data_IF_535070974382
#
_entry.id   IF_535070974382
#
_cell.length_a   1.000
_cell.length_b   1.000
_cell.length_c   1.000
_cell.angle_alpha   90.00
_cell.angle_beta   90.00
_cell.angle_gamma   90.00
#
_symmetry.space_group_name_H-M   'P 1'
#
loop_
_entity.id
_entity.type
_entity.pdbx_description
1 polymer ?
#
# COMPACT_ATOMS: atom_id res chain seq x y z
N UNK A 1 -15.49 -9.83 14.32
CA UNK A 1 -15.35 -10.07 13.55
C UNK A 1 -14.89 -9.43 12.58
N UNK A 2 -13.24 -9.77 11.83
CA UNK A 2 -12.73 -9.05 11.08
C UNK A 2 -12.54 -9.85 9.77
N UNK A 3 -12.01 -8.55 8.71
CA UNK A 3 -12.01 -9.53 7.40
C UNK A 3 -10.79 -10.65 7.09
N UNK A 4 -9.61 -9.91 8.26
CA UNK A 4 -8.37 -11.17 8.01
C UNK A 4 -8.75 -12.28 8.99
N UNK A 5 -9.45 -12.64 10.00
CA UNK A 5 -9.52 -13.93 10.82
C UNK A 5 -10.13 -14.84 9.77
N UNK A 6 -11.30 -14.18 9.21
CA UNK A 6 -12.25 -14.95 8.53
C UNK A 6 -11.49 -15.29 6.77
N UNK A 7 -10.50 -14.77 6.40
CA UNK A 7 -9.78 -15.12 5.62
C UNK A 7 -8.73 -16.34 5.84
N UNK A 8 -8.25 -16.44 7.12
CA UNK A 8 -7.63 -17.19 7.48
C UNK A 8 -8.07 -18.57 7.73
N UNK A 9 -9.49 -18.40 8.37
CA UNK A 9 -10.27 -19.59 8.61
C UNK A 9 -11.01 -20.07 7.28
N UNK A 10 -11.41 -19.47 6.41
CA UNK A 10 -11.63 -20.17 5.28
C UNK A 10 -10.31 -20.74 3.89
N UNK A 11 -9.72 -20.02 4.00
CA UNK A 11 -8.72 -19.68 3.03
C UNK A 11 -6.70 -19.68 3.40
N UNK A 12 -6.44 -21.09 4.44
CA UNK A 12 -5.32 -20.40 5.62
C UNK A 12 -4.14 -20.91 4.56
N UNK A 13 -4.34 -20.88 3.34
CA UNK A 13 -2.85 -20.88 2.64
C UNK A 13 -3.05 -19.54 1.62
N UNK A 14 -3.81 -18.37 1.74
CA UNK A 14 -3.43 -17.20 0.95
C UNK A 14 -2.89 -16.27 1.80
N UNK A 15 -2.04 -15.79 1.21
CA UNK A 15 -0.58 -14.92 1.45
C UNK A 15 -1.89 -13.50 1.99
N UNK A 16 -1.57 -12.77 2.95
CA UNK A 16 -2.04 -11.86 3.72
C UNK A 16 -1.39 -10.37 2.83
N UNK A 17 -2.41 -9.78 1.73
CA UNK A 17 -1.46 -8.40 1.22
C UNK A 17 -3.10 -7.51 1.34
N UNK A 18 -2.40 -6.16 1.76
CA UNK A 18 -3.37 -5.17 0.87
C UNK A 18 -3.59 -4.46 -0.14
N UNK A 19 -4.13 -4.39 -0.70
CA UNK A 19 -4.44 -3.70 -2.14
C UNK A 19 -3.47 -2.46 -1.70
N UNK A 20 -2.68 -2.00 -2.69
CA UNK A 20 -1.86 -1.21 -2.72
C UNK A 20 -2.46 0.14 -3.29
N UNK A 21 -3.98 0.46 -4.17
CA UNK A 21 -4.71 1.35 -4.10
C UNK A 21 -5.02 1.92 -3.24
N UNK A 22 -5.93 1.10 -2.47
CA UNK A 22 -6.39 1.58 -0.84
C UNK A 22 -5.52 1.76 -0.20
N UNK A 23 -4.21 1.37 0.13
CA UNK A 23 -2.88 1.72 0.81
C UNK A 23 -2.21 2.97 0.43
N UNK A 24 -2.54 3.48 -0.89
CA UNK A 24 -2.23 4.73 -1.64
C UNK A 24 -2.81 5.52 -0.80
N UNK A 25 -4.05 5.24 -1.56
CA UNK A 25 -5.10 6.56 -1.01
C UNK A 25 -5.40 6.88 0.29
N UNK A 26 -4.95 6.03 1.30
CA UNK A 26 -5.31 5.78 2.55
C UNK A 26 -4.32 7.18 3.05
N UNK A 27 -3.02 6.68 2.75
CA UNK A 27 -1.84 7.89 2.62
C UNK A 27 -1.89 9.14 2.27
N UNK A 28 -2.65 9.55 0.90
CA UNK A 28 -2.67 10.63 0.51
C UNK A 28 -3.67 11.39 1.10
N UNK A 29 -4.96 10.41 1.42
CA UNK A 29 -6.13 11.82 2.28
C UNK A 29 -5.35 12.04 3.67
N UNK A 30 -4.50 11.83 4.46
CA UNK A 30 -3.53 12.55 4.74
C UNK A 30 -2.52 13.91 4.41
N UNK A 31 -2.57 14.31 3.32
CA UNK A 31 -1.59 15.24 3.05
C UNK A 31 -2.63 16.28 2.61
N UNK A 32 -2.21 17.15 2.64
CA UNK A 32 -3.03 18.74 1.90
C UNK A 32 -2.93 18.55 0.49
N UNK A 33 -4.24 18.52 0.03
CA UNK A 33 -4.49 18.48 -1.36
C UNK A 33 -3.56 18.73 -2.34
N UNK A 34 -2.92 20.74 -2.73
CA UNK A 34 -1.91 20.74 -3.25
C UNK A 34 -0.64 20.02 -3.03
N UNK A 35 -0.27 18.86 -2.00
CA UNK A 35 1.20 18.19 -2.26
C UNK A 35 0.78 16.70 -2.51
N UNK A 36 -0.78 16.18 -2.91
CA UNK A 36 -1.22 15.16 -2.90
C UNK A 36 -0.70 14.94 -4.65
N UNK A 37 -0.70 15.61 -5.22
CA UNK A 37 -0.11 14.85 -6.82
C UNK A 37 1.33 14.27 -6.66
N UNK A 38 2.55 15.60 -5.53
CA UNK A 38 3.90 14.97 -5.23
C UNK A 38 3.92 13.61 -4.83
N UNK A 39 3.20 13.84 -3.84
CA UNK A 39 2.73 12.46 -3.05
C UNK A 39 2.50 11.00 -3.44
N UNK A 40 1.42 10.68 -4.63
CA UNK A 40 1.36 10.30 -5.22
C UNK A 40 2.26 9.42 -6.16
N UNK A 41 3.21 10.34 -6.46
CA UNK A 41 4.07 10.13 -7.28
C UNK A 41 5.04 9.39 -6.69
N UNK A 42 6.04 10.11 -5.86
CA UNK A 42 6.82 9.31 -4.45
C UNK A 42 6.45 8.22 -4.55
N UNK A 43 4.20 7.82 -3.93
CA UNK A 43 4.16 6.16 -3.99
C UNK A 43 4.09 5.30 -4.62
N UNK A 44 3.89 5.88 -5.89
CA UNK A 44 3.97 5.23 -7.02
C UNK A 44 5.70 4.47 -7.72
N UNK A 45 6.59 5.56 -7.13
CA UNK A 45 8.14 4.61 -7.12
C UNK A 45 8.07 4.09 -6.56
N UNK A 46 7.54 3.80 -5.05
CA UNK A 46 7.95 2.79 -4.27
C UNK A 46 7.08 1.25 -4.62
N UNK A 47 6.11 1.19 -5.00
CA UNK A 47 5.47 0.07 -5.58
C UNK A 47 5.67 -0.69 -6.95
N UNK A 48 6.56 0.12 -7.73
CA UNK A 48 6.69 0.03 -9.15
C UNK A 48 8.06 0.09 -9.05
N UNK A 49 8.71 -0.17 -8.00
CA UNK A 49 10.60 -0.53 -7.63
C UNK A 49 10.46 -2.16 -8.03
N UNK A 50 11.70 -2.25 -8.69
CA UNK A 50 12.07 -3.80 -9.10
C UNK A 50 12.01 -4.60 -7.77
N UNK A 51 12.99 -4.36 -6.92
CA UNK A 51 13.21 -5.74 -5.82
C UNK A 51 12.79 -4.30 -4.07
N UNK A 52 12.67 -5.26 -3.04
CA UNK A 52 12.01 -4.21 -2.00
C UNK A 52 12.99 -3.47 -0.88
N UNK A 53 14.26 -3.89 -1.38
CA UNK A 53 15.66 -2.44 -1.29
C UNK A 53 15.42 -1.21 -2.21
N UNK A 54 15.23 -1.75 -3.13
CA UNK A 54 14.92 -0.03 -3.65
C UNK A 54 13.56 1.03 -3.38
N UNK A 55 12.77 0.14 -3.00
CA UNK A 55 10.95 0.47 -2.86
C UNK A 55 11.57 1.28 -1.15
N UNK A 56 12.10 0.67 -0.49
CA UNK A 56 12.73 1.60 1.36
C UNK A 56 14.12 3.07 0.24
N UNK A 57 14.74 3.14 -0.57
CA UNK A 57 14.59 4.29 -0.77
C UNK A 57 14.45 5.16 -1.31
N UNK A 58 13.07 4.67 -1.89
CA UNK A 58 12.12 5.90 -2.67
C UNK A 58 11.19 6.66 -1.51
N UNK A 59 12.31 7.43 -0.46
CA UNK A 59 11.32 7.96 0.84
C UNK A 59 12.39 9.38 1.33
#
# INVERSE_FOLDING_TARGET
MGFWPALEEIYPGTRHQRCWVHKMMNALNCLQKSLQPKGKQALHEVWQAAIREDAKKGV
#
